data_IF_197654409127
#
_entry.id   IF_197654409127
#
_cell.length_a   1.000
_cell.length_b   1.000
_cell.length_c   1.000
_cell.angle_alpha   90.00
_cell.angle_beta   90.00
_cell.angle_gamma   90.00
#
_symmetry.space_group_name_H-M   'P 1'
#
loop_
_entity.id
_entity.type
_entity.pdbx_description
1 polymer ?
#
# COMPACT_ATOMS: atom_id res chain seq x y z
N UNK A 1 2.31 -5.03 -7.57
CA UNK A 1 2.38 -4.09 -8.30
C UNK A 1 0.90 -4.57 -9.50
N UNK A 2 0.28 -4.05 -10.10
CA UNK A 2 -0.54 -4.74 -11.05
C UNK A 2 0.62 -4.81 -12.45
N UNK A 3 -0.02 -5.91 -13.47
CA UNK A 3 0.98 -5.89 -14.66
C UNK A 3 -0.18 -5.17 -16.25
N UNK A 4 0.16 -3.50 -16.50
CA UNK A 4 -0.99 -3.10 -17.86
C UNK A 4 -0.01 -3.43 -18.52
N UNK A 5 0.91 -3.90 -18.70
CA UNK A 5 2.01 -4.18 -20.17
C UNK A 5 2.41 -5.17 -20.40
N UNK A 6 3.22 -5.67 -21.27
CA UNK A 6 3.82 -6.75 -21.63
C UNK A 6 5.48 -6.13 -21.09
N UNK A 7 5.64 -7.40 -20.04
CA UNK A 7 7.04 -7.42 -19.62
C UNK A 7 7.26 -6.63 -18.69
N UNK A 8 6.03 -5.85 -17.98
CA UNK A 8 5.73 -5.03 -16.85
C UNK A 8 6.41 -3.74 -16.87
N UNK A 9 7.48 -3.83 -17.51
CA UNK A 9 8.38 -2.38 -18.23
C UNK A 9 8.97 -1.77 -16.35
N UNK A 10 9.29 -2.79 -15.49
CA UNK A 10 9.40 -2.19 -14.28
C UNK A 10 10.68 -1.53 -14.01
N UNK A 11 10.72 -0.75 -13.21
CA UNK A 11 11.52 0.44 -12.91
C UNK A 11 11.52 0.94 -11.50
N UNK A 12 12.45 1.01 -11.05
CA UNK A 12 12.85 1.21 -9.35
C UNK A 12 13.94 2.31 -8.88
N UNK A 13 13.76 3.34 -8.15
CA UNK A 13 14.83 4.86 -7.80
C UNK A 13 14.02 5.13 -6.31
N UNK A 14 14.58 6.42 -6.34
CA UNK A 14 14.10 7.28 -5.03
C UNK A 14 14.59 6.62 -3.44
N UNK A 15 15.83 6.07 -3.46
CA UNK A 15 16.52 5.93 -2.60
C UNK A 15 16.51 6.59 -1.04
N UNK A 16 15.45 6.37 -0.65
CA UNK A 16 15.73 6.94 0.92
C UNK A 16 16.54 6.37 2.26
N UNK A 17 17.34 7.25 3.25
CA UNK A 17 18.25 6.66 4.35
C UNK A 17 17.28 6.66 5.37
N UNK A 18 16.61 7.72 5.54
CA UNK A 18 15.19 7.92 6.28
C UNK A 18 14.33 9.14 6.09
N UNK A 19 12.77 8.49 5.83
CA UNK A 19 11.66 9.11 5.78
C UNK A 19 10.70 9.04 6.92
N UNK A 20 9.75 9.68 7.55
CA UNK A 20 8.90 9.83 8.08
C UNK A 20 7.44 10.28 7.55
N UNK A 21 6.06 9.79 7.79
CA UNK A 21 4.93 9.99 7.78
C UNK A 21 4.99 10.73 7.12
N UNK A 22 4.50 11.08 5.83
CA UNK A 22 4.21 13.01 5.59
C UNK A 22 5.11 13.60 4.41
N UNK A 23 6.01 13.02 4.79
CA UNK A 23 7.31 13.89 3.69
C UNK A 23 7.36 15.25 3.64
N UNK A 24 7.00 15.64 4.98
CA UNK A 24 6.20 17.30 5.19
C UNK A 24 7.73 18.40 4.56
N UNK A 25 8.77 18.30 4.18
CA UNK A 25 9.67 18.90 4.13
C UNK A 25 9.56 19.02 2.35
N UNK A 26 9.14 18.44 1.61
CA UNK A 26 9.33 17.75 0.91
C UNK A 26 10.38 16.74 0.02
N UNK A 27 10.86 16.28 0.67
CA UNK A 27 12.41 15.36 0.58
C UNK A 27 12.74 14.65 1.47
N UNK A 28 13.10 13.62 1.85
CA UNK A 28 13.94 12.98 2.50
C UNK A 28 15.27 12.92 2.93
N UNK A 29 15.92 11.93 3.73
CA UNK A 29 17.16 12.08 3.17
C UNK A 29 17.80 10.67 2.13
N UNK A 30 17.79 11.67 1.29
CA UNK A 30 17.86 11.37 -0.46
C UNK A 30 19.17 10.42 -0.53
N UNK A 31 19.11 9.34 -1.18
CA UNK A 31 20.60 8.41 -0.86
C UNK A 31 20.35 7.87 -2.75
N UNK A 32 21.29 7.19 -3.03
CA UNK A 32 21.25 5.89 -4.22
C UNK A 32 20.83 4.66 -3.96
N UNK A 33 20.03 4.42 -4.68
CA UNK A 33 19.22 2.83 -4.21
C UNK A 33 20.38 2.34 -4.88
N UNK A 34 20.38 0.96 -3.77
CA UNK A 34 21.09 -0.19 -3.93
C UNK A 34 20.88 -1.52 -3.24
N UNK A 35 20.69 -2.08 -4.00
CA UNK A 35 19.70 -3.40 -3.04
C UNK A 35 19.83 -4.28 -4.26
N UNK A 36 19.20 -6.04 -4.06
CA UNK A 36 19.08 -7.12 -5.04
C UNK A 36 17.91 -7.24 -4.48
N UNK A 37 16.96 -7.35 -5.69
CA UNK A 37 15.36 -7.53 -5.88
C UNK A 37 15.29 -8.81 -6.65
N UNK A 38 14.23 -9.62 -6.35
CA UNK A 38 13.58 -10.31 -6.85
C UNK A 38 12.20 -10.35 -7.65
N UNK A 39 12.19 -10.87 -8.69
CA UNK A 39 10.74 -10.02 -9.11
C UNK A 39 10.32 -12.03 -9.45
N UNK A 40 9.54 -12.03 -9.10
CA UNK A 40 8.06 -13.15 -9.43
C UNK A 40 6.95 -12.48 -10.23
N UNK A 41 6.60 -13.33 -11.16
CA UNK A 41 5.49 -12.75 -11.81
C UNK A 41 4.50 -13.77 -11.42
N UNK A 42 3.34 -13.08 -10.52
CA UNK A 42 2.21 -14.07 -9.67
C UNK A 42 1.19 -14.12 -10.56
N UNK A 43 0.67 -15.08 -12.06
CA UNK A 43 -0.28 -15.41 -12.68
C UNK A 43 -1.53 -15.60 -11.83
N UNK A 44 -2.82 -15.22 -12.77
CA UNK A 44 -3.98 -15.50 -12.39
C UNK A 44 -4.62 -14.84 -11.06
N UNK A 45 -3.70 -13.35 -11.12
CA UNK A 45 -4.12 -12.45 -9.79
C UNK A 45 -3.83 -11.34 -10.45
N UNK A 46 -5.03 -10.44 -10.03
CA UNK A 46 -5.42 -9.38 -10.54
C UNK A 46 -5.44 -8.35 -9.71
N UNK A 47 -4.69 -7.21 -9.44
CA UNK A 47 -4.39 -6.00 -8.53
C UNK A 47 -4.76 -4.83 -9.19
N UNK A 48 -5.71 -3.96 -8.48
CA UNK A 48 -6.54 -3.01 -9.10
C UNK A 48 -5.42 -2.00 -8.65
N UNK A 49 -4.99 -2.03 -7.34
CA UNK A 49 -3.88 -0.98 -6.85
C UNK A 49 -2.59 -1.57 -6.23
N UNK A 50 -1.55 -1.12 -6.11
CA UNK A 50 -0.17 -1.46 -5.31
C UNK A 50 -0.35 -1.82 -3.76
N UNK A 51 -0.32 -3.31 -3.45
CA UNK A 51 -0.28 -3.39 -1.90
C UNK A 51 1.27 -4.15 -2.00
N UNK A 52 1.38 -3.62 -0.30
CA UNK A 52 2.57 -4.42 0.27
C UNK A 52 2.55 -5.28 1.22
N UNK A 53 3.61 -5.59 2.08
CA UNK A 53 3.31 -6.93 3.07
C UNK A 53 4.69 -6.86 3.10
N UNK A 54 4.91 -6.51 4.75
CA UNK A 54 5.88 -7.09 5.78
C UNK A 54 5.50 -8.34 6.70
N UNK A 55 6.84 -8.94 7.27
CA UNK A 55 6.47 -10.14 8.01
C UNK A 55 4.94 -10.06 9.22
N UNK A 56 4.90 -8.71 9.42
CA UNK A 56 3.88 -8.65 10.88
C UNK A 56 2.59 -7.90 9.39
N UNK A 57 2.70 -7.05 9.27
CA UNK A 57 1.43 -6.86 8.44
C UNK A 57 0.88 -6.69 7.26
N UNK A 58 -0.30 -6.67 6.30
CA UNK A 58 -0.53 -6.35 5.04
C UNK A 58 -0.57 -4.97 5.13
N UNK A 59 -0.62 -4.33 3.86
CA UNK A 59 -0.33 -2.99 3.39
C UNK A 59 -1.35 -2.75 2.20
N UNK A 60 -2.26 -2.18 1.98
CA UNK A 60 -3.17 -1.44 1.15
C UNK A 60 -2.30 -0.10 0.86
N UNK A 61 -3.12 0.56 -0.41
CA UNK A 61 -2.38 2.01 -0.84
C UNK A 61 -3.55 2.54 -1.43
N UNK A 62 -3.32 3.68 -1.14
CA UNK A 62 -4.59 4.74 -1.80
C UNK A 62 -3.55 6.37 -2.26
N UNK A 63 -4.01 6.74 -3.30
CA UNK A 63 -3.44 7.61 -3.98
C UNK A 63 -4.30 8.93 -4.48
N UNK A 64 -4.47 10.13 -4.15
CA UNK A 64 -5.46 10.94 -4.59
C UNK A 64 -4.69 12.34 -4.11
N UNK A 65 -5.04 13.50 -5.11
CA UNK A 65 -4.85 14.65 -4.73
C UNK A 65 -5.67 15.08 -3.71
N UNK A 66 -6.55 14.75 -2.96
CA UNK A 66 -7.36 15.00 -2.00
C UNK A 66 -7.06 13.81 -0.71
N UNK A 67 -6.54 14.20 0.52
CA UNK A 67 -6.19 13.42 1.38
C UNK A 67 -7.12 12.14 1.77
N UNK A 68 -8.40 12.46 2.15
CA UNK A 68 -9.21 11.67 2.75
C UNK A 68 -9.78 11.04 1.18
N UNK A 69 -9.61 10.96 -0.18
CA UNK A 69 -10.13 10.44 -1.02
C UNK A 69 -8.61 8.93 -0.93
N UNK A 70 -7.69 9.38 -0.53
CA UNK A 70 -6.09 8.54 -0.69
C UNK A 70 -6.80 7.82 0.64
N UNK A 71 -7.42 8.28 1.88
CA UNK A 71 -7.45 7.41 2.71
C UNK A 71 -9.18 6.15 2.73
N UNK A 72 -9.88 6.45 1.97
CA UNK A 72 -11.09 5.99 1.34
C UNK A 72 -11.01 5.04 0.45
N UNK A 73 -9.53 5.31 -0.39
CA UNK A 73 -9.04 4.29 -1.52
C UNK A 73 -8.17 2.88 -0.87
N UNK A 74 -7.25 3.50 0.13
CA UNK A 74 -6.71 2.71 0.98
C UNK A 74 -7.35 1.41 1.80
N UNK A 75 -8.36 2.18 2.01
CA UNK A 75 -9.12 1.43 3.06
C UNK A 75 -10.04 0.37 2.33
N UNK A 76 -10.45 0.71 1.29
CA UNK A 76 -11.53 0.03 0.12
C UNK A 76 -10.71 -1.03 0.04
N UNK A 77 -9.12 -0.71 -0.48
CA UNK A 77 -8.21 -2.00 -0.67
C UNK A 77 -8.05 -2.80 -0.15
N UNK A 78 -8.32 -2.66 1.00
CA UNK A 78 -8.07 -3.13 2.31
C UNK A 78 -9.04 -4.31 2.53
N UNK A 79 -10.90 -3.92 2.38
CA UNK A 79 -11.73 -4.09 2.43
C UNK A 79 -11.63 -5.19 1.26
N UNK A 80 -11.35 -4.90 0.08
CA UNK A 80 -12.01 -6.16 -1.30
C UNK A 80 -10.72 -6.96 -0.56
N UNK A 81 -9.37 -7.47 -0.38
CA UNK A 81 -8.52 -7.79 -0.23
C UNK A 81 -8.90 -8.78 1.09
N UNK A 82 -9.74 -8.33 2.20
CA UNK A 82 -10.02 -9.76 2.81
C UNK A 82 -11.55 -10.08 2.34
N UNK A 83 -12.06 -9.92 1.57
CA UNK A 83 -13.25 -10.34 1.18
C UNK A 83 -12.78 -11.77 -0.46
N UNK A 84 -11.67 -10.91 -1.04
CA UNK A 84 -11.10 -11.90 -2.27
C UNK A 84 -10.13 -12.54 -1.79
N UNK A 85 -9.28 -12.76 -0.86
CA UNK A 85 -8.09 -13.72 -0.52
C UNK A 85 -8.34 -14.72 0.97
N UNK A 86 -9.71 -13.72 1.31
CA UNK A 86 -9.26 -14.36 2.92
C UNK A 86 -11.33 -15.09 3.02
N UNK A 87 -12.10 -14.87 1.75
CA UNK A 87 -13.26 -15.15 1.90
C UNK A 87 -14.33 -14.23 2.81
N UNK A 88 -14.22 -13.47 3.72
CA UNK A 88 -14.46 -12.87 4.64
C UNK A 88 -16.04 -11.74 4.38
N UNK A 89 -17.35 -11.76 4.81
CA UNK A 89 -18.03 -10.57 4.55
C UNK A 89 -17.68 -9.28 4.05
N UNK A 90 -18.33 -8.69 3.19
CA UNK A 90 -17.73 -7.38 3.39
C UNK A 90 -18.06 -6.57 4.38
N UNK A 91 -19.14 -6.52 4.84
CA UNK A 91 -19.67 -6.02 6.47
C UNK A 91 -18.71 -6.31 7.32
N UNK A 92 -18.70 -7.64 7.51
CA UNK A 92 -17.22 -7.88 8.29
C UNK A 92 -15.55 -7.58 8.45
N UNK A 93 -15.50 -7.71 7.23
CA UNK A 93 -14.16 -6.87 6.55
C UNK A 93 -14.08 -5.43 7.17
N UNK A 94 -15.25 -4.70 6.45
CA UNK A 94 -15.43 -3.33 6.46
C UNK A 94 -15.19 -2.82 8.55
N UNK A 95 -16.08 -3.35 9.36
CA UNK A 95 -15.82 -3.38 10.84
C UNK A 95 -14.44 -4.00 11.36
N UNK A 96 -13.82 -5.06 10.98
CA UNK A 96 -12.24 -5.47 10.66
C UNK A 96 -11.42 -4.32 10.51
N UNK A 97 -11.69 -3.91 9.64
CA UNK A 97 -11.01 -2.92 9.38
C UNK A 97 -10.94 -1.47 10.35
N UNK A 98 -12.27 -1.05 10.83
CA UNK A 98 -12.78 -0.16 11.56
C UNK A 98 -11.97 -0.21 12.80
N UNK A 99 -11.71 -1.63 13.37
CA UNK A 99 -11.07 -1.59 14.80
C UNK A 99 -9.91 -1.57 14.42
N UNK A 100 -8.84 -2.09 13.39
CA UNK A 100 -7.92 -3.10 13.13
C UNK A 100 -6.95 -2.45 12.30
N UNK A 101 -7.39 -1.63 11.58
CA UNK A 101 -6.80 -1.49 10.04
C UNK A 101 -6.21 0.34 10.49
N UNK A 102 -5.02 0.28 10.80
CA UNK A 102 -4.07 1.53 11.07
C UNK A 102 -3.86 2.43 9.45
N UNK A 103 -4.79 3.19 9.66
CA UNK A 103 -3.71 4.23 8.08
C UNK A 103 -3.09 5.32 8.65
N UNK A 104 -1.98 5.27 7.54
CA UNK A 104 -0.74 6.10 7.69
C UNK A 104 -0.66 7.00 6.42
N UNK A 105 -0.08 8.04 7.04
CA UNK A 105 0.06 9.03 5.57
C UNK A 105 1.68 8.97 5.06
N UNK A 106 1.83 8.31 3.92
CA UNK A 106 2.65 8.37 3.02
C UNK A 106 3.69 9.41 2.86
N UNK A 107 2.66 10.40 1.93
CA UNK A 107 3.20 11.84 1.58
C UNK A 107 2.46 12.66 1.79
N UNK A 108 2.49 13.81 1.80
CA UNK A 108 1.69 14.92 1.70
C UNK A 108 2.08 16.04 0.43
N UNK A 109 3.73 16.23 -0.02
CA UNK A 109 4.10 17.24 -0.55
C UNK A 109 4.09 16.98 -2.18
N UNK A 110 3.52 15.97 -3.01
CA UNK A 110 4.07 15.54 -4.08
C UNK A 110 2.25 16.32 -4.91
N UNK A 111 1.85 16.16 -6.12
CA UNK A 111 1.07 16.30 -6.73
C UNK A 111 -0.16 15.01 -6.59
N UNK A 112 0.24 14.30 -6.07
CA UNK A 112 -0.27 13.00 -5.34
C UNK A 112 -0.14 12.88 -4.29
N UNK A 113 -1.05 12.60 -3.04
CA UNK A 113 -0.78 12.43 -1.97
C UNK A 113 -1.09 11.05 -1.45
N UNK A 114 -0.45 10.61 -0.66
CA UNK A 114 -1.01 8.76 -0.40
C UNK A 114 -1.38 8.52 1.31
N UNK A 115 -2.39 7.59 0.98
CA UNK A 115 -2.52 6.99 2.73
C UNK A 115 -1.86 5.79 2.28
N UNK A 116 -1.22 4.62 3.42
CA UNK A 116 -1.52 3.49 3.46
C UNK A 116 -2.06 2.73 5.09
N UNK A 117 -3.06 1.99 4.37
CA UNK A 117 -3.29 1.09 5.46
C UNK A 117 -2.82 -0.10 6.26
N UNK A 118 -2.42 -0.23 7.35
CA UNK A 118 -1.62 -1.36 7.81
C UNK A 118 -2.46 -2.33 8.56
N UNK A 119 -2.87 -3.80 8.32
CA UNK A 119 -3.36 -4.36 9.22
C UNK A 119 -2.61 -5.89 9.64
N UNK A 120 -2.34 -5.55 11.20
CA UNK A 120 -1.70 -6.67 11.58
C UNK A 120 -2.00 -8.34 11.04
N UNK A 121 -1.42 -8.83 11.11
CA UNK A 121 -1.48 -10.51 10.60
C UNK A 121 -1.36 -11.06 11.53
N UNK A 122 -1.51 -10.63 12.97
CA UNK A 122 -1.58 -11.09 14.42
C UNK A 122 -3.15 -11.47 14.54
N UNK A 123 -3.98 -10.90 13.51
CA UNK A 123 -5.56 -10.35 13.54
C UNK A 123 -5.95 -11.98 13.30
N UNK A 124 -5.31 -12.97 12.26
CA UNK A 124 -5.50 -13.78 11.85
C UNK A 124 -5.45 -15.03 12.57
N UNK A 125 -4.51 -14.92 13.79
CA UNK A 125 -3.82 -16.07 14.33
C UNK A 125 -4.65 -16.82 15.59
#
# INVERSE_FOLDING_TARGET
LPVHTEGALLSIGDGHAAQGDGEVSGTAIETSLGGTFQVILHKDRTLSWPRAETPTHFISMGLDADLDEAARLATQEMIDFLVRDFGMDRDDAYVLCSVALDLRVTQVVDGTKGVHGMLAKSVFR
#
